data_IF_828716678092
#
_entry.id   IF_828716678092
#
_cell.length_a   1.000
_cell.length_b   1.000
_cell.length_c   1.000
_cell.angle_alpha   90.00
_cell.angle_beta   90.00
_cell.angle_gamma   90.00
#
_symmetry.space_group_name_H-M   'P 1'
#
loop_
_entity.id
_entity.type
_entity.pdbx_description
1 polymer ?
#
# COMPACT_ATOMS: atom_id res chain seq x y z
N UNK A 1 -25.97 -30.50 16.29
CA UNK A 1 -26.24 -29.94 17.77
C UNK A 1 -25.70 -28.49 17.73
N UNK A 2 -26.66 -27.74 19.14
CA UNK A 2 -25.84 -26.12 19.03
C UNK A 2 -24.67 -26.55 19.54
N UNK A 3 -23.85 -25.29 19.19
CA UNK A 3 -22.70 -25.18 19.69
C UNK A 3 -22.54 -24.37 20.88
N UNK A 4 -22.16 -24.75 21.52
CA UNK A 4 -21.95 -23.76 23.06
C UNK A 4 -21.55 -22.38 23.14
N UNK A 5 -22.38 -21.22 23.02
CA UNK A 5 -21.45 -19.99 23.18
C UNK A 5 -20.34 -19.66 23.97
N UNK A 6 -19.36 -19.22 23.39
CA UNK A 6 -18.65 -19.04 24.62
C UNK A 6 -18.75 -17.99 25.26
N UNK A 7 -18.92 -17.65 26.63
CA UNK A 7 -19.01 -16.90 27.80
C UNK A 7 -18.37 -15.36 27.21
N UNK A 8 -17.19 -15.45 26.86
CA UNK A 8 -16.52 -14.19 26.62
C UNK A 8 -16.91 -13.96 25.23
N UNK A 9 -17.28 -14.54 24.00
CA UNK A 9 -18.20 -13.57 23.22
C UNK A 9 -19.25 -12.92 23.84
N UNK A 10 -20.33 -13.32 24.39
CA UNK A 10 -21.22 -12.94 25.13
C UNK A 10 -20.97 -11.80 25.83
N UNK A 11 -19.75 -11.93 26.55
CA UNK A 11 -19.68 -10.44 27.28
C UNK A 11 -18.97 -9.34 26.64
N UNK A 12 -18.28 -9.97 25.57
CA UNK A 12 -17.97 -9.15 24.42
C UNK A 12 -19.39 -8.52 23.38
N UNK A 13 -20.09 -9.11 22.91
CA UNK A 13 -21.15 -8.40 22.19
C UNK A 13 -22.10 -7.73 23.18
N UNK A 14 -22.39 -7.56 24.78
CA UNK A 14 -22.51 -6.66 25.73
C UNK A 14 -21.99 -5.41 25.85
N UNK A 15 -20.64 -5.07 25.64
CA UNK A 15 -20.00 -4.37 25.96
C UNK A 15 -18.78 -4.33 27.25
N UNK A 16 -18.84 -5.89 27.24
CA UNK A 16 -17.83 -6.24 28.63
C UNK A 16 -16.59 -6.58 28.07
N UNK A 17 -15.86 -6.24 27.70
CA UNK A 17 -14.21 -6.11 27.01
C UNK A 17 -13.21 -6.57 28.25
N UNK A 18 -12.80 -7.56 28.03
CA UNK A 18 -11.20 -7.02 28.83
C UNK A 18 -10.16 -7.67 28.17
N UNK A 19 -8.66 -7.19 28.36
CA UNK A 19 -7.52 -7.72 27.89
C UNK A 19 -7.46 -8.60 27.49
N UNK A 20 -8.42 -9.50 28.02
CA UNK A 20 -8.09 -11.51 27.61
C UNK A 20 -9.28 -11.92 26.91
N UNK A 21 -10.32 -11.28 26.89
CA UNK A 21 -11.16 -11.49 25.56
C UNK A 21 -10.53 -11.94 24.51
N UNK A 22 -10.70 -13.55 24.69
CA UNK A 22 -10.63 -14.05 23.36
C UNK A 22 -11.75 -14.27 22.15
N UNK A 23 -11.87 -13.13 21.08
CA UNK A 23 -12.58 -13.27 20.02
C UNK A 23 -12.36 -14.32 18.90
N UNK A 24 -13.22 -15.03 18.33
CA UNK A 24 -13.38 -15.83 17.46
C UNK A 24 -12.02 -15.16 16.67
N UNK A 25 -10.72 -15.45 16.33
CA UNK A 25 -10.31 -14.84 15.05
C UNK A 25 -10.89 -15.26 13.50
N UNK A 26 -11.52 -14.32 12.44
CA UNK A 26 -12.19 -14.10 11.61
C UNK A 26 -10.95 -15.42 10.63
N UNK A 27 -11.33 -16.67 9.97
CA UNK A 27 -10.72 -17.35 9.11
C UNK A 27 -10.55 -16.67 7.60
N UNK A 28 -8.98 -15.34 7.95
CA UNK A 28 -9.27 -14.50 6.83
C UNK A 28 -8.13 -14.87 5.80
N UNK A 29 -8.27 -14.99 4.64
CA UNK A 29 -6.76 -15.46 3.67
C UNK A 29 -7.11 -14.02 2.67
N UNK A 30 -6.32 -13.15 3.05
CA UNK A 30 -6.39 -11.12 2.83
C UNK A 30 -4.90 -11.60 1.31
N UNK A 31 -5.00 -11.31 0.42
CA UNK A 31 -4.11 -11.67 -0.60
C UNK A 31 -3.98 -9.96 -1.25
N UNK A 32 -2.77 -9.78 -1.25
CA UNK A 32 -2.06 -8.60 -2.05
C UNK A 32 -1.78 -8.67 -3.22
N UNK A 33 -2.28 -8.07 -4.18
CA UNK A 33 -2.05 -8.04 -5.25
C UNK A 33 -1.19 -7.09 -6.19
N UNK A 34 0.55 -7.28 -6.14
CA UNK A 34 1.48 -6.24 -6.81
C UNK A 34 1.26 -6.27 -8.44
N UNK A 35 1.27 -5.38 -8.88
CA UNK A 35 1.59 -5.55 -10.72
C UNK A 35 1.65 -4.15 -10.83
N UNK A 36 2.04 -3.58 -12.28
CA UNK A 36 1.23 -2.34 -13.21
C UNK A 36 0.40 -2.30 -13.52
N UNK A 37 -0.46 -1.12 -12.90
CA UNK A 37 -1.62 -0.56 -13.28
C UNK A 37 -1.62 -1.01 -14.82
N UNK A 38 -0.54 -0.36 -15.57
CA UNK A 38 -0.86 -0.59 -17.12
C UNK A 38 -0.88 -1.41 -17.98
N UNK A 39 -0.32 -2.47 -17.35
CA UNK A 39 -0.08 -3.86 -18.28
C UNK A 39 -1.18 -4.90 -17.76
N UNK A 40 -1.30 -5.06 -16.58
CA UNK A 40 -2.38 -6.33 -16.05
C UNK A 40 -3.44 -6.04 -15.67
N UNK A 41 -4.16 -4.69 -16.25
CA UNK A 41 -5.18 -4.39 -16.11
C UNK A 41 -7.10 -5.49 -16.35
N UNK A 42 -6.33 -6.57 -17.26
CA UNK A 42 -7.59 -7.47 -17.36
C UNK A 42 -7.73 -8.61 -16.67
N UNK A 43 -5.43 -9.15 -16.05
CA UNK A 43 -5.72 -9.83 -15.17
C UNK A 43 -6.35 -9.59 -13.73
N UNK A 44 -5.88 -8.37 -13.36
CA UNK A 44 -6.34 -7.81 -12.10
C UNK A 44 -8.12 -8.03 -12.35
N UNK A 45 -8.90 -7.50 -13.14
CA UNK A 45 -10.21 -7.37 -13.45
C UNK A 45 -10.69 -9.10 -13.32
N UNK A 46 -10.02 -10.13 -14.06
CA UNK A 46 -10.32 -11.45 -13.84
C UNK A 46 -10.15 -12.00 -12.29
N UNK A 47 -9.30 -11.12 -11.46
CA UNK A 47 -8.97 -11.52 -10.04
C UNK A 47 -10.22 -10.83 -9.26
N UNK A 48 -10.44 -9.79 -9.37
CA UNK A 48 -11.53 -9.22 -8.28
C UNK A 48 -13.24 -9.80 -9.17
N UNK A 49 -13.24 -9.76 -10.47
CA UNK A 49 -14.29 -10.49 -10.94
C UNK A 49 -15.47 -11.50 -11.30
N UNK A 50 -14.22 -12.69 -11.72
CA UNK A 50 -14.26 -13.97 -11.27
C UNK A 50 -13.34 -14.84 -10.56
N UNK A 51 -12.24 -14.24 -10.13
CA UNK A 51 -11.04 -15.65 -9.33
C UNK A 51 -11.64 -15.64 -8.00
N UNK A 52 -11.48 -14.25 -7.24
CA UNK A 52 -11.93 -13.93 -6.24
C UNK A 52 -13.59 -14.48 -5.54
N UNK A 53 -14.61 -14.30 -6.30
CA UNK A 53 -16.00 -15.07 -6.38
C UNK A 53 -16.22 -16.72 -6.33
N UNK A 54 -15.21 -17.14 -6.81
CA UNK A 54 -15.46 -18.17 -7.37
C UNK A 54 -14.76 -19.23 -6.31
N UNK A 55 -13.56 -18.78 -6.07
CA UNK A 55 -12.32 -19.08 -4.97
C UNK A 55 -13.70 -18.94 -3.26
N UNK A 56 -14.14 -17.49 -3.37
CA UNK A 56 -15.10 -17.11 -2.14
C UNK A 56 -16.09 -18.73 -2.22
N UNK A 57 -16.89 -19.16 -2.98
CA UNK A 57 -18.17 -19.69 -3.39
C UNK A 57 -17.54 -21.27 -2.91
N UNK A 58 -15.87 -21.86 -3.26
CA UNK A 58 -15.31 -23.18 -3.07
C UNK A 58 -14.89 -23.13 -0.94
N UNK A 59 -14.98 -22.10 -1.15
CA UNK A 59 -14.10 -22.32 0.67
C UNK A 59 -15.81 -21.25 1.74
N UNK A 60 -16.62 -21.37 1.46
CA UNK A 60 -18.11 -20.41 2.33
C UNK A 60 -18.27 -21.69 3.32
N UNK A 61 -18.60 -23.08 2.76
CA UNK A 61 -18.93 -23.68 3.94
C UNK A 61 -17.67 -23.85 4.65
N UNK A 62 -16.41 -23.76 4.65
CA UNK A 62 -15.34 -23.48 5.73
C UNK A 62 -15.63 -22.52 6.69
N UNK A 63 -16.29 -21.59 6.45
CA UNK A 63 -16.16 -19.74 6.83
C UNK A 63 -14.97 -19.54 6.79
N UNK A 64 -14.74 -19.77 5.39
CA UNK A 64 -13.14 -19.28 5.41
C UNK A 64 -13.22 -17.85 4.35
N UNK A 65 -13.19 -16.68 4.44
CA UNK A 65 -13.03 -15.55 3.91
C UNK A 65 -12.27 -15.18 3.11
N UNK A 66 -11.94 -14.80 1.84
CA UNK A 66 -11.19 -14.81 0.91
C UNK A 66 -11.15 -13.17 0.29
N UNK A 67 -10.19 -12.28 0.17
CA UNK A 67 -10.21 -11.09 0.51
C UNK A 67 -8.76 -10.84 -0.26
N UNK A 68 -8.95 -10.26 -1.67
CA UNK A 68 -7.90 -10.07 -2.93
C UNK A 68 -7.99 -8.62 -2.72
N UNK A 69 -6.52 -8.25 -2.74
CA UNK A 69 -6.07 -6.38 -2.53
C UNK A 69 -5.91 -6.34 -3.51
N UNK A 70 -6.34 -5.17 -4.36
CA UNK A 70 -6.05 -4.35 -5.34
C UNK A 70 -5.79 -2.74 -5.05
N UNK A 71 -4.91 -2.20 -4.63
CA UNK A 71 -4.67 -0.96 -4.79
C UNK A 71 -4.53 -0.21 -5.66
N UNK A 72 -4.78 -0.42 -6.75
CA UNK A 72 -4.96 0.26 -7.83
C UNK A 72 -6.82 -0.18 -8.34
N UNK A 73 -7.46 -0.91 -7.75
CA UNK A 73 -8.94 -0.81 -7.66
C UNK A 73 -10.03 0.61 -7.56
N UNK A 74 -10.33 1.16 -8.07
CA UNK A 74 -10.94 2.26 -8.16
C UNK A 74 -9.79 3.48 -8.07
N UNK A 75 -8.91 3.43 -8.16
CA UNK A 75 -7.96 4.68 -8.67
C UNK A 75 -8.20 5.26 -10.14
N UNK A 76 -9.20 5.24 -10.95
CA UNK A 76 -9.58 6.30 -12.19
C UNK A 76 -9.18 5.09 -13.36
N UNK A 77 -9.61 5.83 -14.56
CA UNK A 77 -8.95 5.45 -15.80
C UNK A 77 -7.07 5.29 -15.95
N UNK A 78 -6.59 4.43 -16.84
CA UNK A 78 -5.61 4.31 -16.68
C UNK A 78 -4.58 5.31 -17.00
N UNK A 79 -4.89 6.61 -17.54
CA UNK A 79 -4.15 7.36 -17.70
C UNK A 79 -4.13 8.87 -16.66
N UNK A 80 -4.55 8.09 -15.81
CA UNK A 80 -4.87 8.79 -14.70
C UNK A 80 -3.66 8.26 -13.37
N UNK A 81 -2.51 9.23 -13.24
CA UNK A 81 -1.21 8.75 -13.01
C UNK A 81 -1.24 9.93 -11.57
N UNK A 82 -2.27 10.72 -11.05
CA UNK A 82 -1.67 11.63 -9.96
C UNK A 82 -1.59 11.07 -8.55
N UNK A 83 -2.18 9.94 -8.76
CA UNK A 83 -1.72 8.89 -6.96
C UNK A 83 -0.48 8.21 -7.59
N UNK A 84 -0.04 7.88 -8.43
CA UNK A 84 1.50 7.48 -8.94
C UNK A 84 2.47 8.82 -8.44
N UNK A 85 2.45 9.60 -8.79
CA UNK A 85 2.91 10.86 -8.30
C UNK A 85 2.70 11.21 -6.65
N UNK A 86 2.05 10.72 -6.21
CA UNK A 86 2.57 11.03 -4.86
C UNK A 86 3.78 10.04 -4.37
N UNK A 87 4.88 10.85 -3.68
CA UNK A 87 5.76 10.46 -3.23
C UNK A 87 6.02 9.10 -2.22
N UNK A 88 4.45 9.62 -1.36
CA UNK A 88 4.36 8.64 -0.26
C UNK A 88 3.14 7.19 -0.53
N UNK A 89 3.42 7.15 -1.76
CA UNK A 89 2.51 5.86 -2.33
C UNK A 89 2.92 5.01 -1.83
N UNK A 90 4.68 4.87 -2.19
CA UNK A 90 4.89 3.74 -1.50
C UNK A 90 5.26 3.22 0.06
N UNK A 91 4.67 4.18 0.69
CA UNK A 91 4.35 3.79 2.25
C UNK A 91 2.67 3.03 2.34
N UNK A 92 1.63 3.67 1.21
CA UNK A 92 0.67 2.58 1.61
C UNK A 92 0.39 1.65 1.04
N UNK A 93 1.28 1.20 -0.27
CA UNK A 93 1.38 -0.06 -0.46
C UNK A 93 2.44 -1.12 0.27
N UNK A 94 3.24 -0.65 0.59
CA UNK A 94 3.90 -1.18 1.88
C UNK A 94 3.17 -1.81 3.21
N UNK A 95 2.21 -0.53 3.91
CA UNK A 95 1.54 -1.05 4.95
C UNK A 95 0.70 -1.41 4.51
N UNK A 96 -0.31 -1.53 3.39
CA UNK A 96 -1.03 -2.90 2.92
C UNK A 96 -0.40 -4.45 2.75
N UNK A 97 0.64 -4.20 2.48
CA UNK A 97 1.12 -5.67 2.59
C UNK A 97 1.28 -6.31 3.84
N UNK A 98 1.67 -4.90 4.64
CA UNK A 98 2.18 -5.65 6.10
C UNK A 98 0.55 -5.81 6.92
N UNK A 99 -0.28 -5.19 6.40
CA UNK A 99 -1.74 -5.59 6.96
C UNK A 99 -2.30 -7.12 6.45
N UNK A 100 -1.83 -7.62 5.08
CA UNK A 100 -2.60 -8.98 4.25
C UNK A 100 -1.63 -9.59 4.78
N UNK A 101 -0.14 -9.31 5.31
CA UNK A 101 0.63 -10.83 6.42
C UNK A 101 0.43 -10.56 7.53
N UNK A 102 -0.22 -9.77 8.23
CA UNK A 102 -0.51 -9.86 9.92
C UNK A 102 -1.88 -10.68 9.86
N UNK A 103 -2.84 -10.27 9.16
CA UNK A 103 -4.37 -10.62 9.11
C UNK A 103 -4.49 -12.18 8.24
N UNK A 104 -3.73 -12.15 7.18
CA UNK A 104 -4.10 -13.73 6.43
C UNK A 104 -3.89 -14.79 7.17
N UNK A 105 -4.66 -15.76 7.03
CA UNK A 105 -4.36 -17.14 7.14
C UNK A 105 -3.52 -17.78 6.41
N UNK A 106 -2.67 -17.57 5.45
CA UNK A 106 -2.58 -18.33 4.66
C UNK A 106 -1.50 -17.87 3.57
N UNK A 107 -1.07 -17.80 2.18
CA UNK A 107 -0.89 -16.87 1.30
C UNK A 107 -1.32 -15.34 1.34
N UNK A 108 -0.43 -14.83 1.34
CA UNK A 108 -0.87 -13.10 1.47
C UNK A 108 -0.60 -12.15 0.54
N UNK A 109 0.57 -12.86 -0.24
CA UNK A 109 1.48 -11.82 -1.69
C UNK A 109 1.21 -12.80 -2.84
N UNK A 110 0.70 -11.68 -4.01
CA UNK A 110 0.83 -12.67 -5.11
C UNK A 110 1.49 -11.17 -6.47
N UNK A 111 2.62 -11.69 -7.03
CA UNK A 111 3.30 -10.10 -7.69
C UNK A 111 2.99 -10.91 -9.37
N UNK A 112 2.22 -10.22 -10.14
CA UNK A 112 2.20 -10.29 -11.37
C UNK A 112 3.28 -9.28 -12.14
N UNK A 113 4.10 -9.95 -12.58
CA UNK A 113 5.41 -9.21 -12.95
C UNK A 113 5.35 -8.73 -14.96
N UNK A 114 5.43 -8.17 -15.45
CA UNK A 114 5.74 -7.39 -16.63
C UNK A 114 7.06 -6.85 -17.03
N UNK A 115 6.94 -6.58 -17.76
CA UNK A 115 8.03 -5.89 -19.01
C UNK A 115 8.76 -4.42 -18.55
N UNK A 116 7.82 -3.51 -17.86
CA UNK A 116 7.69 -2.33 -17.74
C UNK A 116 8.20 -2.46 -16.27
N UNK A 117 9.05 -1.40 -15.88
CA UNK A 117 9.19 -0.69 -14.37
C UNK A 117 8.24 0.01 -13.81
N UNK A 118 7.46 0.58 -14.11
CA UNK A 118 6.43 1.51 -13.66
C UNK A 118 7.00 2.90 -13.30
N UNK A 119 6.10 3.43 -12.61
CA UNK A 119 5.88 4.73 -12.21
C UNK A 119 7.37 4.58 -11.10
N UNK A 120 8.33 5.39 -11.10
CA UNK A 120 9.60 5.96 -10.18
C UNK A 120 8.93 7.22 -9.33
N UNK A 121 8.48 7.00 -8.41
CA UNK A 121 8.01 8.40 -7.75
C UNK A 121 9.65 9.06 -6.87
N UNK A 122 9.04 10.59 -6.58
CA UNK A 122 10.63 11.19 -6.30
C UNK A 122 10.61 10.69 -5.02
N UNK A 123 12.12 10.21 -4.57
CA UNK A 123 12.13 10.22 -3.38
C UNK A 123 11.81 11.00 -1.91
N UNK A 124 11.07 10.59 -0.79
CA UNK A 124 10.66 11.50 0.20
C UNK A 124 11.83 11.85 1.00
N UNK A 125 13.05 11.54 1.09
CA UNK A 125 14.30 11.67 1.23
C UNK A 125 15.44 11.94 0.88
N UNK A 126 16.63 12.65 0.66
CA UNK A 126 17.61 12.60 0.19
C UNK A 126 19.01 12.95 0.59
N UNK A 127 19.62 11.82 0.49
CA UNK A 127 20.75 12.23 1.72
C UNK A 127 21.83 12.92 1.43
N UNK A 128 22.40 14.21 2.58
CA UNK A 128 22.74 15.23 1.64
C UNK A 128 24.15 15.42 0.87
N UNK A 129 24.82 13.99 0.82
CA UNK A 129 25.90 13.72 -0.03
C UNK A 129 25.39 13.31 -1.33
N UNK A 130 24.54 13.21 -1.30
CA UNK A 130 23.93 12.56 -2.62
C UNK A 130 22.78 13.77 -3.22
N UNK A 131 22.80 14.35 -2.79
CA UNK A 131 21.92 15.73 -2.70
C UNK A 131 22.92 16.92 -3.53
N UNK A 132 24.45 16.77 -3.11
CA UNK A 132 25.37 17.94 -3.45
C UNK A 132 25.68 17.43 -4.85
N UNK A 133 25.69 15.98 -4.72
CA UNK A 133 26.32 15.47 -6.47
C UNK A 133 25.18 15.40 -7.17
N UNK A 134 23.82 15.56 -7.41
CA UNK A 134 22.93 15.52 -8.08
C UNK A 134 23.09 17.28 -8.23
N UNK A 135 23.03 18.11 -7.48
CA UNK A 135 23.36 19.90 -7.79
C UNK A 135 24.82 19.79 -8.77
N UNK A 136 25.83 19.06 -8.58
CA UNK A 136 26.77 19.50 -9.09
C UNK A 136 27.07 18.62 -10.50
N UNK A 137 26.00 17.84 -10.65
CA UNK A 137 26.08 17.66 -12.01
C UNK A 137 25.15 18.16 -13.23
N UNK A 138 24.00 18.96 -12.14
CA UNK A 138 22.62 19.63 -13.10
C UNK A 138 23.46 20.89 -14.05
N UNK A 139 24.69 21.24 -13.69
CA UNK A 139 24.82 22.71 -14.40
C UNK A 139 24.51 22.82 -15.72
N UNK A 140 23.58 22.00 -16.25
CA UNK A 140 23.38 22.34 -18.08
C UNK A 140 22.33 23.14 -17.80
N UNK A 141 21.45 23.37 -17.05
CA UNK A 141 20.35 24.54 -17.14
C UNK A 141 20.44 25.43 -16.14
N UNK A 142 19.89 26.48 -15.93
CA UNK A 142 19.67 27.29 -14.49
C UNK A 142 18.05 26.87 -13.81
N UNK A 143 17.06 26.28 -14.71
CA UNK A 143 15.93 25.65 -14.49
C UNK A 143 15.85 24.47 -13.34
N UNK A 144 16.61 23.53 -13.41
CA UNK A 144 17.02 22.54 -12.50
C UNK A 144 17.45 22.08 -11.21
N UNK A 145 18.45 23.22 -10.67
CA UNK A 145 19.17 23.19 -9.58
C UNK A 145 17.99 24.09 -8.83
N UNK A 146 17.25 24.94 -9.50
CA UNK A 146 16.10 25.86 -8.66
C UNK A 146 14.84 25.26 -8.44
N UNK A 147 14.62 24.11 -9.44
CA UNK A 147 13.39 23.43 -8.62
C UNK A 147 13.89 22.27 -7.42
N UNK A 148 14.73 21.71 -7.96
CA UNK A 148 15.64 21.12 -6.68
C UNK A 148 15.46 21.57 -5.50
N UNK A 149 15.97 22.82 -5.41
CA UNK A 149 16.06 23.45 -4.01
C UNK A 149 14.85 24.20 -3.94
N UNK A 150 13.80 23.93 -4.71
CA UNK A 150 12.07 24.31 -4.65
C UNK A 150 11.38 23.26 -3.98
N UNK A 151 11.82 22.01 -4.15
CA UNK A 151 10.87 20.57 -3.81
C UNK A 151 11.64 19.97 -2.76
N UNK A 152 12.60 20.68 -2.40
CA UNK A 152 13.78 19.80 -1.54
C UNK A 152 14.46 20.75 0.12
N UNK A 153 14.06 20.63 1.13
CA UNK A 153 14.36 21.29 2.15
C UNK A 153 14.98 20.84 3.10
N UNK A 154 16.41 21.17 3.70
CA UNK A 154 17.43 20.53 4.01
C UNK A 154 16.52 20.53 5.85
N UNK A 155 16.71 19.25 6.01
CA UNK A 155 15.86 18.91 7.63
C UNK A 155 16.93 19.89 8.48
N UNK A 156 15.95 20.24 9.24
CA UNK A 156 16.23 20.79 10.44
C UNK A 156 16.07 19.73 11.94
N UNK A 157 16.49 18.86 11.84
CA UNK A 157 16.81 18.29 13.66
C UNK A 157 17.42 16.70 13.57
N UNK A 158 18.32 16.81 14.16
CA UNK A 158 19.16 15.49 15.19
C UNK A 158 19.78 14.61 14.67
N UNK A 159 20.69 14.54 13.51
CA UNK A 159 22.06 13.46 13.73
C UNK A 159 22.24 12.65 12.49
N UNK A 160 21.45 13.12 11.54
CA UNK A 160 21.57 12.95 9.89
C UNK A 160 21.79 14.11 9.10
N UNK A 161 22.87 14.28 8.31
CA UNK A 161 22.54 15.12 7.64
C UNK A 161 21.43 14.45 6.42
N UNK A 162 20.32 15.11 6.16
CA UNK A 162 19.78 14.37 5.08
C UNK A 162 18.76 15.79 4.10
N UNK A 163 18.12 15.89 3.13
CA UNK A 163 17.17 16.90 2.73
C UNK A 163 15.82 15.60 2.70
N UNK A 164 14.51 16.77 3.35
CA UNK A 164 13.48 16.22 3.10
C UNK A 164 12.30 16.76 2.07
N UNK A 165 11.35 15.90 0.94
CA UNK A 165 10.54 16.76 -0.09
C UNK A 165 9.98 17.51 0.96
N UNK A 166 9.56 19.02 0.31
CA UNK A 166 8.53 19.81 0.88
C UNK A 166 7.06 20.06 0.56
N UNK A 167 6.00 19.59 1.52
CA UNK A 167 4.73 19.51 1.21
C UNK A 167 4.36 20.97 -0.16
N UNK A 168 4.10 20.61 -0.73
CA UNK A 168 3.66 21.50 -2.33
C UNK A 168 2.12 22.02 -1.75
N UNK A 169 2.04 23.08 -1.51
CA UNK A 169 0.86 24.08 -1.37
C UNK A 169 0.15 24.11 -2.54
N UNK A 170 -1.27 23.35 -2.73
CA UNK A 170 -1.48 23.36 -3.84
C UNK A 170 -2.52 24.02 -3.93
N UNK A 171 -2.38 25.54 -3.81
CA UNK A 171 -3.05 26.56 -4.29
C UNK A 171 -2.18 27.77 -5.54
N UNK A 172 -2.39 27.70 -6.54
CA UNK A 172 -2.58 28.24 -7.73
C UNK A 172 -4.09 27.62 -8.67
#
# INVERSE_FOLDING_TARGET
MAVSIDEGVLSALRGITSKNTRLPKPLLVKVYVSSLKEEFCQERRMLLELVGPELQSIYDDRQIEIEIVDMHFGTGPLNIIQVEQDPYILKDYLHEIETCYNNSKSVFFLALIGDNIGPMPLPTHIDEDIYTVILQQTQTSDDEPNLLQKWYIKAQGGGGGGVVGGEIDTKN
#
